data_IF_244341336318
#
_entry.id   IF_244341336318
#
_cell.length_a   1.000
_cell.length_b   1.000
_cell.length_c   1.000
_cell.angle_alpha   90.00
_cell.angle_beta   90.00
_cell.angle_gamma   90.00
#
_symmetry.space_group_name_H-M   'P 1'
#
loop_
_entity.id
_entity.type
_entity.pdbx_description
1 polymer ?
#
# COMPACT_ATOMS: atom_id res chain seq x y z
N UNK A 1 -23.42 13.91 -6.43
CA UNK A 1 -22.17 13.67 -5.28
C UNK A 1 -20.77 13.35 -5.39
N UNK A 2 -19.55 13.69 -4.85
CA UNK A 2 -18.19 13.28 -5.28
C UNK A 2 -18.16 11.91 -5.25
N UNK A 3 -18.62 10.77 -4.46
CA UNK A 3 -18.61 9.99 -3.88
C UNK A 3 -19.24 8.64 -5.36
N UNK A 4 -20.25 9.52 -5.66
CA UNK A 4 -20.76 8.90 -7.21
C UNK A 4 -20.42 8.56 -8.05
N UNK A 5 -19.69 10.08 -8.58
CA UNK A 5 -18.65 10.12 -9.36
C UNK A 5 -17.39 9.22 -9.47
N UNK A 6 -16.63 8.72 -8.26
CA UNK A 6 -15.77 7.80 -7.86
C UNK A 6 -16.08 6.22 -8.23
N UNK A 7 -17.22 6.21 -7.78
CA UNK A 7 -18.19 5.01 -7.90
C UNK A 7 -18.13 4.31 -9.61
N UNK A 8 -18.88 5.42 -10.20
CA UNK A 8 -19.24 5.14 -11.27
C UNK A 8 -17.51 5.16 -11.91
N UNK A 9 -16.98 5.96 -12.25
CA UNK A 9 -15.86 5.99 -13.09
C UNK A 9 -14.81 5.02 -12.20
N UNK A 10 -15.14 4.25 -11.42
CA UNK A 10 -14.15 3.31 -10.57
C UNK A 10 -12.63 3.81 -10.07
N UNK A 11 -12.51 4.40 -10.15
CA UNK A 11 -11.42 5.45 -9.13
C UNK A 11 -11.62 7.14 -8.43
N UNK A 12 -10.33 6.88 -7.35
CA UNK A 12 -10.67 8.00 -6.61
C UNK A 12 -10.17 8.96 -7.88
N UNK A 13 -11.30 10.37 -7.73
CA UNK A 13 -11.26 11.78 -8.43
C UNK A 13 -11.10 12.42 -6.96
N UNK A 14 -10.46 13.77 -7.80
CA UNK A 14 -10.48 15.21 -6.90
C UNK A 14 -11.59 15.80 -6.73
N UNK A 15 -11.69 16.85 -6.39
CA UNK A 15 -13.06 17.62 -5.65
C UNK A 15 -13.97 18.36 -7.27
N UNK A 16 -12.98 18.01 -8.41
CA UNK A 16 -13.26 18.44 -9.58
C UNK A 16 -13.74 17.24 -10.58
N UNK A 17 -13.49 16.29 -10.16
CA UNK A 17 -13.73 14.61 -10.50
C UNK A 17 -12.42 14.94 -11.65
N UNK A 18 -11.26 15.32 -11.45
CA UNK A 18 -10.03 14.62 -12.01
C UNK A 18 -9.64 13.24 -11.70
N UNK A 19 -8.71 12.68 -12.18
CA UNK A 19 -7.98 11.65 -12.02
C UNK A 19 -6.53 11.87 -11.75
N UNK A 20 -6.53 12.72 -10.26
CA UNK A 20 -5.43 13.16 -9.62
C UNK A 20 -4.66 12.39 -8.75
N UNK A 21 -4.75 11.63 -8.23
CA UNK A 21 -4.21 10.60 -7.62
C UNK A 21 -3.49 9.92 -7.81
N UNK A 22 -3.86 8.74 -8.87
CA UNK A 22 -3.14 7.82 -9.39
C UNK A 22 -3.89 7.83 -10.70
N UNK A 23 -3.14 9.04 -11.48
CA UNK A 23 -4.01 8.60 -12.95
C UNK A 23 -3.22 7.39 -13.68
N UNK A 24 -3.88 6.76 -15.13
CA UNK A 24 -3.43 5.68 -15.88
C UNK A 24 -3.14 4.44 -14.78
N UNK A 25 -3.70 4.37 -13.47
CA UNK A 25 -3.22 2.70 -13.02
C UNK A 25 -4.24 2.13 -13.27
N UNK A 26 -5.43 2.05 -14.27
CA UNK A 26 -5.82 0.76 -15.29
C UNK A 26 -5.49 0.70 -16.35
N UNK A 27 -4.41 1.12 -16.88
CA UNK A 27 -3.73 0.58 -18.08
C UNK A 27 -3.22 -0.92 -17.81
N UNK A 28 -3.47 -1.77 -18.32
CA UNK A 28 -2.70 -2.92 -18.14
C UNK A 28 -1.37 -3.17 -17.89
N UNK A 29 -0.23 -1.73 -18.02
CA UNK A 29 0.69 -1.95 -17.62
C UNK A 29 1.11 -0.13 -17.46
N UNK A 30 0.48 -0.29 -16.06
CA UNK A 30 0.71 1.11 -15.35
C UNK A 30 2.13 1.76 -15.12
N UNK A 31 2.83 1.31 -15.01
CA UNK A 31 4.19 1.13 -15.12
C UNK A 31 4.73 1.66 -16.43
N UNK A 32 4.05 1.81 -17.44
CA UNK A 32 4.84 2.39 -18.89
C UNK A 32 4.31 3.75 -19.20
N UNK A 33 3.04 4.14 -18.21
CA UNK A 33 2.70 5.58 -17.80
C UNK A 33 3.69 6.60 -17.27
N UNK A 34 4.48 7.42 -17.95
CA UNK A 34 4.60 8.45 -16.68
C UNK A 34 4.34 9.36 -15.94
N UNK A 35 2.78 9.68 -15.78
CA UNK A 35 1.66 10.42 -14.65
C UNK A 35 1.75 9.83 -14.06
N UNK A 36 1.58 7.86 -14.18
CA UNK A 36 1.51 7.20 -12.96
C UNK A 36 2.95 7.24 -12.17
N UNK A 37 3.58 6.82 -13.14
CA UNK A 37 5.55 6.22 -12.30
C UNK A 37 5.83 7.82 -11.67
N UNK A 38 5.18 9.32 -12.25
CA UNK A 38 5.64 10.36 -11.43
C UNK A 38 4.97 10.33 -9.67
N UNK A 39 3.20 9.84 -9.52
CA UNK A 39 2.67 9.67 -8.46
C UNK A 39 3.31 9.09 -7.56
N UNK A 40 3.92 7.33 -8.12
CA UNK A 40 4.80 6.14 -7.25
C UNK A 40 5.73 6.44 -6.68
N UNK A 41 6.16 7.88 -7.50
CA UNK A 41 7.72 8.18 -7.04
C UNK A 41 7.08 8.96 -5.72
N UNK A 42 6.49 9.61 -5.63
CA UNK A 42 6.04 9.77 -3.86
C UNK A 42 6.14 9.74 -3.04
N UNK A 43 6.18 8.13 -2.53
CA UNK A 43 5.96 6.92 -2.12
C UNK A 43 7.34 6.37 -1.71
N UNK A 44 8.16 7.70 -2.57
CA UNK A 44 9.55 7.07 -1.82
C UNK A 44 9.84 7.99 -0.32
N UNK A 45 9.31 6.74 0.58
CA UNK A 45 9.33 6.69 2.25
C UNK A 45 9.44 5.54 2.74
N UNK A 46 9.69 5.13 3.62
CA UNK A 46 9.94 3.72 4.34
C UNK A 46 8.75 3.42 4.79
N UNK A 47 8.09 2.21 4.05
CA UNK A 47 6.63 1.54 4.31
C UNK A 47 6.90 -0.36 4.43
N UNK A 48 6.43 -0.61 5.25
CA UNK A 48 6.27 -1.93 5.92
C UNK A 48 4.78 -2.44 5.16
N UNK A 49 4.67 -3.18 4.44
CA UNK A 49 3.30 -3.39 3.94
C UNK A 49 3.06 -4.80 4.84
N UNK A 50 1.55 -5.10 5.24
CA UNK A 50 1.32 -5.83 6.43
C UNK A 50 0.08 -6.31 5.81
N UNK A 51 -0.33 -7.87 5.83
CA UNK A 51 -1.23 -8.12 4.83
C UNK A 51 -1.33 -9.38 5.67
N UNK A 52 -3.12 -9.93 5.82
CA UNK A 52 -3.21 -11.27 6.35
C UNK A 52 -3.57 -12.58 5.18
N UNK A 53 -3.09 -12.96 5.41
CA UNK A 53 -3.15 -14.21 4.29
C UNK A 53 -4.37 -14.49 3.45
N UNK A 54 -5.69 -14.69 4.86
CA UNK A 54 -6.86 -14.61 4.36
C UNK A 54 -8.13 -13.36 4.47
N UNK A 55 -7.04 -12.36 3.96
CA UNK A 55 -8.03 -11.12 3.65
C UNK A 55 -8.29 -11.20 2.40
N UNK A 56 -9.99 -11.24 2.32
CA UNK A 56 -10.83 -11.40 1.25
C UNK A 56 -11.66 -9.96 0.57
N UNK A 57 -11.05 -9.25 1.75
CA UNK A 57 -11.19 -7.49 1.32
C UNK A 57 -10.45 -6.86 0.20
N UNK A 58 -8.95 -7.06 1.08
CA UNK A 58 -7.73 -6.39 0.47
C UNK A 58 -6.97 -7.59 0.37
N UNK A 59 -7.01 -8.36 -1.32
CA UNK A 59 -6.37 -9.30 -1.37
C UNK A 59 -4.82 -9.46 -1.05
N UNK A 60 -3.81 -10.34 -0.55
CA UNK A 60 -2.27 -10.46 -0.25
C UNK A 60 -2.04 -10.14 -2.05
N UNK A 61 -2.44 -10.68 -2.85
CA UNK A 61 -1.80 -10.45 -4.64
C UNK A 61 -2.19 -8.81 -4.59
N UNK A 62 -3.09 -8.41 -4.01
CA UNK A 62 -3.22 -7.02 -4.65
C UNK A 62 -1.81 -5.61 -4.00
N UNK A 63 -2.21 -6.58 -2.58
CA UNK A 63 -1.26 -5.56 -1.91
C UNK A 63 0.29 -5.70 -2.78
N UNK A 64 0.78 -6.93 -2.94
CA UNK A 64 2.07 -7.40 -3.72
C UNK A 64 2.32 -6.67 -4.78
N UNK A 65 1.44 -6.33 -5.32
CA UNK A 65 1.27 -5.78 -6.84
C UNK A 65 2.46 -4.06 -6.26
N UNK A 66 1.07 -3.65 -5.29
CA UNK A 66 1.29 -2.44 -4.94
C UNK A 66 2.89 -1.96 -4.52
N UNK A 67 2.93 -3.39 -3.71
CA UNK A 67 4.90 -3.32 -3.15
C UNK A 67 5.74 -3.11 -4.29
N UNK A 68 5.57 -4.12 -5.42
CA UNK A 68 6.32 -4.13 -6.80
C UNK A 68 6.38 -3.29 -7.76
N UNK A 69 4.87 -2.36 -7.64
CA UNK A 69 4.85 -0.83 -8.03
C UNK A 69 6.22 -0.01 -7.71
N UNK A 70 6.12 0.12 -6.30
CA UNK A 70 6.73 0.77 -5.50
C UNK A 70 8.31 0.98 -5.58
N UNK A 71 8.52 -0.39 -5.59
CA UNK A 71 10.30 -1.09 -5.61
C UNK A 71 10.85 -0.51 -7.03
N UNK A 72 9.60 -0.39 -8.13
CA UNK A 72 9.76 -0.31 -9.45
C UNK A 72 10.35 0.70 -9.70
N UNK A 73 9.11 2.13 -8.64
CA UNK A 73 8.96 3.64 -8.85
C UNK A 73 10.68 4.25 -8.29
N UNK A 74 10.97 3.44 -7.15
CA UNK A 74 11.89 3.84 -6.33
C UNK A 74 12.75 2.63 -5.74
N UNK A 75 14.00 2.35 -6.95
CA UNK A 75 14.26 1.11 -6.63
C UNK A 75 15.96 1.55 -5.48
N UNK A 76 15.82 2.74 -5.05
CA UNK A 76 16.61 2.47 -3.64
C UNK A 76 16.36 3.06 -2.58
N UNK A 77 14.66 2.73 -2.07
CA UNK A 77 14.03 2.86 -0.73
C UNK A 77 13.92 1.34 -0.67
N UNK A 78 13.76 1.40 0.57
CA UNK A 78 13.88 0.05 1.16
C UNK A 78 12.06 -0.67 2.02
N UNK A 79 11.45 -0.90 1.15
CA UNK A 79 9.83 -1.74 1.11
C UNK A 79 9.88 -3.08 1.68
N UNK A 80 8.90 -2.90 2.73
CA UNK A 80 8.90 -4.47 3.00
C UNK A 80 7.53 -4.84 2.70
N UNK A 81 7.46 -6.60 2.44
CA UNK A 81 5.90 -7.11 2.30
C UNK A 81 5.86 -8.48 3.54
N UNK A 82 5.16 -8.38 3.88
CA UNK A 82 5.05 -9.04 5.65
C UNK A 82 3.51 -9.99 4.55
N UNK A 83 3.32 -11.60 5.06
CA UNK A 83 2.38 -12.18 4.95
C UNK A 83 1.49 -13.06 6.26
N UNK A 84 0.65 -12.63 7.38
CA UNK A 84 0.53 -12.93 8.60
C UNK A 84 -0.45 -14.27 7.85
N UNK A 85 0.23 -15.67 8.47
CA UNK A 85 -0.77 -16.91 7.99
C UNK A 85 -2.41 -16.78 8.86
N UNK A 86 -2.86 -16.82 8.41
CA UNK A 86 -4.55 -17.23 8.96
C UNK A 86 -5.13 -16.09 9.26
N UNK A 87 -4.03 -14.65 8.91
CA UNK A 87 -5.48 -13.71 9.78
C UNK A 87 -5.63 -12.74 8.30
N UNK A 88 -7.15 -12.41 8.48
CA UNK A 88 -8.13 -11.60 7.41
C UNK A 88 -7.62 -10.77 7.48
N UNK A 89 -8.75 -9.62 7.30
CA UNK A 89 -8.41 -8.40 6.70
C UNK A 89 -8.11 -7.61 8.10
N UNK A 90 -9.18 -7.35 9.34
CA UNK A 90 -8.55 -6.55 9.96
C UNK A 90 -7.93 -7.32 11.82
N UNK A 91 -7.58 -8.62 11.44
CA UNK A 91 -6.79 -9.29 12.61
C UNK A 91 -5.42 -8.99 12.62
N UNK A 92 -5.27 -8.39 11.65
CA UNK A 92 -3.49 -8.10 12.13
C UNK A 92 -3.35 -6.68 13.02
N UNK A 93 -4.52 -5.91 12.87
CA UNK A 93 -4.51 -4.99 14.20
C UNK A 93 -5.42 -5.34 15.61
N UNK A 94 -6.50 -5.89 15.44
CA UNK A 94 -7.45 -6.25 16.42
C UNK A 94 -7.23 -7.98 16.85
N UNK A 95 -6.64 -8.52 16.28
CA UNK A 95 -6.74 -9.76 16.33
C UNK A 95 -6.36 -10.09 17.91
N UNK A 96 -6.95 -11.04 18.35
CA UNK A 96 -6.17 -11.59 19.68
C UNK A 96 -5.12 -11.77 20.33
N UNK A 97 -4.20 -12.48 19.24
CA UNK A 97 -3.15 -12.76 18.68
C UNK A 97 -2.47 -11.69 18.18
N UNK A 98 -2.36 -10.76 17.58
CA UNK A 98 -1.60 -9.58 16.43
C UNK A 98 -0.46 -8.98 17.52
N UNK A 99 -0.88 -8.74 18.83
CA UNK A 99 0.29 -7.93 19.49
C UNK A 99 1.47 -9.09 19.43
N UNK A 100 1.70 -10.33 19.20
CA UNK A 100 2.44 -11.02 19.52
C UNK A 100 3.07 -11.66 17.81
N UNK A 101 2.21 -11.43 16.92
CA UNK A 101 2.28 -12.52 15.46
C UNK A 101 2.79 -11.40 14.52
N UNK A 102 2.07 -10.25 15.06
CA UNK A 102 2.60 -9.08 13.66
C UNK A 102 3.06 -7.35 14.70
N UNK A 103 2.77 -6.78 15.75
CA UNK A 103 3.44 -5.95 16.21
C UNK A 103 4.85 -6.12 16.41
N UNK A 104 5.81 -7.37 16.64
CA UNK A 104 7.34 -7.26 16.10
C UNK A 104 7.54 -6.65 14.43
N UNK A 105 6.97 -7.10 13.92
CA UNK A 105 7.15 -6.62 12.26
C UNK A 105 7.11 -5.12 12.16
N UNK A 106 6.22 -4.54 12.86
CA UNK A 106 5.52 -3.43 13.22
C UNK A 106 7.04 -2.81 13.78
N UNK A 107 7.26 -3.16 15.14
CA UNK A 107 8.28 -2.37 15.89
C UNK A 107 9.97 -2.50 14.98
N UNK A 108 9.94 -3.54 14.70
CA UNK A 108 11.16 -3.42 13.52
C UNK A 108 11.76 -2.41 12.46
N UNK A 109 10.41 -2.60 11.99
CA UNK A 109 9.97 -1.47 10.66
C UNK A 109 10.23 -0.50 11.53
N UNK A 110 9.98 0.71 12.32
CA UNK A 110 9.94 1.84 12.64
C UNK A 110 11.06 1.86 13.71
N UNK A 111 11.79 0.85 14.47
CA UNK A 111 12.86 0.89 14.81
C UNK A 111 14.09 0.92 13.61
N UNK A 112 13.92 0.22 12.52
CA UNK A 112 14.77 0.62 11.40
C UNK A 112 15.68 1.84 10.74
N UNK A 113 13.97 2.40 11.19
CA UNK A 113 13.82 4.03 10.37
C UNK A 113 13.46 4.98 11.17
N UNK A 114 13.82 4.93 12.74
CA UNK A 114 13.61 5.84 14.05
C UNK A 114 15.14 6.74 13.18
N UNK A 115 15.01 7.86 13.40
CA UNK A 115 16.00 8.27 14.06
C UNK A 115 15.79 9.24 15.39
N UNK A 116 17.12 8.21 16.24
CA UNK A 116 17.43 8.46 17.50
C UNK A 116 17.15 9.69 18.18
N UNK A 117 16.11 9.92 19.32
CA UNK A 117 16.29 11.10 19.74
C UNK A 117 17.69 11.29 20.31
N UNK A 118 17.95 13.02 19.90
CA UNK A 118 19.05 13.58 21.03
C UNK A 118 19.20 13.18 22.02
#
# INVERSE_FOLDING_TARGET
MHLTKILNEECLLDANGGDTYLPDHRLAKPETSDAYMEKMKLLDIPMCFIVGQKNMTFLPKATFTTFEQCCTANPNQEYTHVIIPNYGHIDCIFGSSAARDVYPHILEALEKHAIPAL
#
